data_IF_557013828757
#
_entry.id   IF_557013828757
#
_cell.length_a   1.000
_cell.length_b   1.000
_cell.length_c   1.000
_cell.angle_alpha   90.00
_cell.angle_beta   90.00
_cell.angle_gamma   90.00
#
_symmetry.space_group_name_H-M   'P 1'
#
loop_
_entity.id
_entity.type
_entity.pdbx_description
1 polymer ?
#
# COMPACT_ATOMS: atom_id res chain seq x y z
N UNK A 1 -0.64 -12.03 -9.87
CA UNK A 1 -1.37 -13.67 -9.69
C UNK A 1 -2.03 -12.30 -8.45
N UNK A 2 -3.21 -13.40 -7.62
CA UNK A 2 -4.84 -13.03 -7.32
C UNK A 2 -4.48 -13.68 -6.25
N UNK A 3 -5.49 -13.62 -5.07
CA UNK A 3 -5.28 -14.70 -4.14
C UNK A 3 -6.69 -13.94 -3.24
N UNK A 4 -7.00 -14.92 -2.20
CA UNK A 4 -8.42 -14.51 -1.34
C UNK A 4 -7.40 -14.31 0.01
N UNK A 5 -8.01 -13.77 1.21
CA UNK A 5 -7.46 -13.25 2.22
C UNK A 5 -8.18 -14.19 3.03
N UNK A 6 -8.08 -13.82 4.18
CA UNK A 6 -9.04 -14.89 5.28
C UNK A 6 -10.19 -14.38 5.33
N UNK A 7 -10.66 -13.35 5.33
CA UNK A 7 -11.99 -12.64 5.90
C UNK A 7 -12.56 -12.22 4.33
N UNK A 8 -12.51 -13.07 3.29
CA UNK A 8 -13.25 -13.06 2.26
C UNK A 8 -12.71 -11.94 0.99
N UNK A 9 -11.92 -11.15 1.59
CA UNK A 9 -11.16 -10.08 0.55
C UNK A 9 -10.74 -10.76 -0.73
N UNK A 10 -10.79 -10.36 -2.36
CA UNK A 10 -9.70 -10.95 -2.80
C UNK A 10 -8.84 -9.62 -3.42
N UNK A 11 -7.19 -10.31 -4.13
CA UNK A 11 -6.62 -9.03 -3.99
C UNK A 11 -5.64 -9.77 -5.78
N UNK A 12 -5.39 -8.60 -6.42
CA UNK A 12 -4.71 -8.79 -7.94
C UNK A 12 -3.65 -8.48 -7.44
N UNK A 13 -2.32 -8.76 -8.38
CA UNK A 13 -0.97 -7.94 -8.09
C UNK A 13 -1.04 -8.03 -9.38
N UNK A 14 -0.36 -7.48 -10.66
CA UNK A 14 -0.21 -7.39 -11.74
C UNK A 14 1.33 -6.23 -11.86
N UNK A 15 2.02 -7.06 -12.68
CA UNK A 15 3.25 -6.28 -13.35
C UNK A 15 3.42 -6.29 -14.73
N UNK A 16 4.12 -5.44 -15.00
CA UNK A 16 3.53 -5.00 -16.92
C UNK A 16 5.14 -5.50 -17.26
N UNK A 17 5.97 -6.01 -16.57
CA UNK A 17 7.25 -6.91 -16.84
C UNK A 17 7.84 -7.11 -15.33
N UNK A 18 8.68 -8.24 -15.56
CA UNK A 18 9.24 -9.58 -14.54
C UNK A 18 10.07 -9.93 -15.11
N UNK A 19 11.55 -9.86 -14.39
CA UNK A 19 12.52 -10.16 -14.54
C UNK A 19 13.31 -10.91 -13.69
N UNK A 20 13.34 -12.13 -12.94
CA UNK A 20 13.65 -13.02 -12.11
C UNK A 20 15.55 -13.21 -12.52
N UNK A 21 15.89 -12.73 -11.38
CA UNK A 21 17.20 -13.53 -10.98
C UNK A 21 17.52 -14.73 -10.49
N UNK A 22 17.85 -15.22 -11.35
CA UNK A 22 18.46 -16.96 -10.68
C UNK A 22 19.63 -16.72 -10.16
N UNK A 23 20.06 -17.59 -8.98
CA UNK A 23 21.18 -17.90 -8.09
C UNK A 23 20.39 -18.40 -6.69
N UNK A 24 21.46 -17.61 -5.50
CA UNK A 24 21.17 -17.96 -4.42
C UNK A 24 19.98 -17.67 -3.64
N UNK A 25 20.05 -16.59 -4.09
CA UNK A 25 18.34 -15.46 -3.94
C UNK A 25 17.41 -15.54 -4.73
N UNK A 26 16.40 -15.84 -4.77
CA UNK A 26 15.42 -15.93 -5.71
C UNK A 26 14.29 -14.65 -5.74
N UNK A 27 14.98 -13.86 -6.71
CA UNK A 27 14.35 -12.12 -6.83
C UNK A 27 14.05 -12.27 -7.96
N UNK A 28 13.09 -10.94 -7.83
CA UNK A 28 12.22 -11.19 -9.10
C UNK A 28 12.15 -9.47 -9.30
N UNK A 29 12.52 -8.61 -9.97
CA UNK A 29 12.73 -7.39 -10.40
C UNK A 29 11.51 -7.03 -10.95
N UNK A 30 10.44 -6.39 -10.55
CA UNK A 30 9.16 -5.97 -11.20
C UNK A 30 8.97 -4.66 -11.71
N UNK A 31 8.23 -4.27 -12.94
CA UNK A 31 7.92 -2.67 -13.13
C UNK A 31 6.75 -2.73 -13.32
N UNK A 32 6.28 -1.71 -13.21
CA UNK A 32 4.76 -0.98 -13.36
C UNK A 32 3.71 -2.28 -12.80
N UNK A 33 3.92 -1.83 -11.42
CA UNK A 33 3.01 -2.74 -10.61
C UNK A 33 1.33 -2.14 -10.67
N UNK A 34 0.26 -3.06 -10.56
CA UNK A 34 -0.79 -3.05 -10.11
C UNK A 34 -1.10 -3.37 -9.09
N UNK A 35 -2.12 -3.22 -8.25
CA UNK A 35 -2.85 -3.78 -7.05
C UNK A 35 -4.09 -3.60 -6.74
N UNK A 36 -4.78 -4.44 -7.08
CA UNK A 36 -6.36 -4.27 -6.44
C UNK A 36 -6.97 -4.58 -5.24
N UNK A 37 -7.66 -4.43 -4.76
CA UNK A 37 -8.18 -5.08 -3.38
C UNK A 37 -9.57 -5.45 -3.68
N UNK A 38 -10.02 -6.05 -3.40
CA UNK A 38 -11.68 -5.98 -3.70
C UNK A 38 -12.70 -6.58 -2.40
N UNK A 39 -12.74 -5.51 -1.35
CA UNK A 39 -13.01 -5.72 -0.39
C UNK A 39 -14.49 -6.30 0.16
N UNK A 40 -14.89 -5.81 1.31
CA UNK A 40 -16.32 -6.65 1.32
C UNK A 40 -17.31 -5.56 1.45
N UNK A 41 -18.81 -5.41 1.36
CA UNK A 41 -19.38 -3.88 1.07
C UNK A 41 -19.20 -3.56 0.00
N UNK A 42 -18.73 -3.43 -1.27
CA UNK A 42 -18.11 -2.99 -2.48
C UNK A 42 -17.08 -2.34 -2.66
N UNK A 43 -16.11 -2.22 -1.12
CA UNK A 43 -15.05 -1.72 -0.92
C UNK A 43 -13.95 -1.94 -2.37
N UNK A 44 -13.32 -1.07 -2.82
CA UNK A 44 -12.26 -0.92 -3.78
C UNK A 44 -11.53 -0.40 -3.63
N UNK A 45 -10.10 -0.92 -3.87
CA UNK A 45 -8.75 0.01 -3.52
C UNK A 45 -7.72 -0.55 -4.92
N UNK A 46 -7.04 0.41 -5.19
CA UNK A 46 -6.04 0.09 -5.77
C UNK A 46 -4.33 0.84 -5.60
N UNK A 47 -3.89 0.22 -5.81
CA UNK A 47 -2.12 0.94 -5.53
C UNK A 47 -1.79 0.51 -7.15
N UNK A 48 -0.73 1.28 -7.59
CA UNK A 48 0.14 1.87 -8.55
C UNK A 48 1.61 1.94 -7.65
N UNK A 49 2.51 1.37 -8.54
CA UNK A 49 4.27 1.52 -8.46
C UNK A 49 4.85 1.47 -9.62
N UNK A 50 6.14 2.19 -9.31
CA UNK A 50 6.79 2.10 -10.95
C UNK A 50 7.56 0.67 -10.81
N UNK A 51 8.15 0.39 -9.59
CA UNK A 51 8.89 -0.79 -9.42
C UNK A 51 9.36 -1.46 -8.15
N UNK A 52 9.97 -2.37 -8.00
CA UNK A 52 9.56 -3.03 -7.06
C UNK A 52 10.35 -4.42 -7.14
N UNK A 53 11.02 -4.79 -5.76
CA UNK A 53 11.96 -5.87 -5.79
C UNK A 53 11.03 -7.18 -4.87
N UNK A 54 10.72 -8.37 -5.43
CA UNK A 54 9.80 -9.26 -4.96
C UNK A 54 10.75 -10.31 -4.30
N UNK A 55 11.07 -11.13 -3.51
CA UNK A 55 11.56 -11.70 -2.93
C UNK A 55 10.53 -13.27 -2.67
N UNK A 56 10.80 -14.13 -3.69
CA UNK A 56 9.98 -14.84 -3.87
C UNK A 56 10.02 -15.91 -2.93
N UNK A 57 10.90 -16.20 -2.06
CA UNK A 57 10.83 -17.27 -1.19
C UNK A 57 10.14 -17.11 0.34
N UNK A 58 10.22 -15.35 0.71
CA UNK A 58 9.56 -15.04 2.19
C UNK A 58 7.82 -14.72 1.29
N UNK A 59 8.06 -14.44 0.09
CA UNK A 59 7.06 -13.59 -0.41
C UNK A 59 6.72 -12.36 0.15
N UNK A 60 7.53 -11.11 -0.01
CA UNK A 60 8.19 -9.86 0.61
C UNK A 60 8.29 -8.88 -0.28
N UNK A 61 7.76 -8.06 -0.68
CA UNK A 61 7.47 -7.02 -1.89
C UNK A 61 8.29 -5.68 -1.37
N UNK A 62 9.71 -5.29 -1.90
CA UNK A 62 9.84 -3.96 -1.77
C UNK A 62 9.61 -2.92 -2.90
N UNK A 63 8.75 -1.81 -2.58
CA UNK A 63 8.66 -0.97 -3.31
C UNK A 63 9.54 0.13 -3.42
N UNK A 64 10.05 0.52 -4.27
CA UNK A 64 11.33 1.39 -4.59
C UNK A 64 10.37 3.03 -5.32
N UNK A 65 10.48 4.08 -4.60
CA UNK A 65 9.90 5.07 -4.71
C UNK A 65 8.36 5.28 -4.56
N UNK A 66 8.05 5.68 -4.87
CA UNK A 66 5.89 6.33 -4.58
C UNK A 66 5.20 5.20 -4.93
N UNK A 67 4.45 4.48 -3.99
CA UNK A 67 3.23 4.11 -3.95
C UNK A 67 2.27 4.91 -3.98
N UNK A 68 1.08 5.08 -5.08
CA UNK A 68 0.13 5.79 -5.05
C UNK A 68 -1.18 4.88 -4.61
N UNK A 69 -1.98 4.65 -3.58
CA UNK A 69 -3.04 4.36 -3.08
C UNK A 69 -4.23 4.96 -3.32
N UNK A 70 -5.36 4.73 -4.18
CA UNK A 70 -6.84 5.28 -4.09
C UNK A 70 -7.67 4.41 -3.84
N UNK A 71 -8.80 4.60 -3.49
CA UNK A 71 -10.13 3.55 -3.23
C UNK A 71 -11.02 4.17 -3.71
N UNK A 72 -11.92 3.77 -3.61
CA UNK A 72 -13.64 4.26 -3.88
C UNK A 72 -13.87 4.87 -3.03
N UNK A 73 -14.00 5.22 -2.31
CA UNK A 73 -14.36 6.21 -0.74
C UNK A 73 -14.00 8.01 -1.31
N UNK A 74 -13.02 7.79 -2.31
CA UNK A 74 -12.01 9.50 -2.52
C UNK A 74 -10.97 9.72 -2.15
N UNK A 75 -10.63 8.44 -1.39
CA UNK A 75 -8.94 8.59 -0.36
C UNK A 75 -8.15 8.39 -1.34
N UNK A 76 -6.93 9.00 -0.86
CA UNK A 76 -5.25 8.86 -2.09
C UNK A 76 -4.65 8.89 -0.80
N UNK A 77 -3.80 7.85 -0.88
CA UNK A 77 -2.33 8.24 -0.47
C UNK A 77 -1.25 7.54 -1.20
N UNK A 78 0.19 8.58 -0.29
CA UNK A 78 1.24 8.08 -1.18
C UNK A 78 2.11 7.39 -0.23
N UNK A 79 2.94 6.66 -0.91
CA UNK A 79 3.87 5.86 0.36
C UNK A 79 5.07 5.70 -0.18
N UNK A 80 6.17 6.28 0.78
CA UNK A 80 7.55 6.24 -0.05
C UNK A 80 8.16 4.75 0.56
N UNK A 81 8.17 3.71 -0.38
CA UNK A 81 9.19 2.59 -0.19
C UNK A 81 8.28 1.78 0.94
N UNK A 82 7.60 1.51 0.72
CA UNK A 82 6.83 0.70 1.66
C UNK A 82 7.11 -0.85 1.20
N UNK A 83 7.07 -1.81 2.38
CA UNK A 83 7.36 -3.29 1.89
C UNK A 83 6.11 -3.87 2.74
N UNK A 84 6.16 -4.90 1.63
CA UNK A 84 4.54 -5.68 2.06
C UNK A 84 4.98 -7.12 2.26
N UNK A 85 4.38 -7.68 3.20
CA UNK A 85 5.00 -8.91 3.93
C UNK A 85 3.42 -9.38 3.82
N UNK A 86 3.55 -10.38 2.26
CA UNK A 86 2.45 -11.47 2.18
C UNK A 86 2.31 -12.13 3.01
N UNK A 87 2.48 -12.78 3.32
CA UNK A 87 2.29 -13.87 4.43
C UNK A 87 1.94 -13.39 5.96
N UNK A 88 2.46 -12.56 6.13
CA UNK A 88 2.20 -11.70 7.50
C UNK A 88 0.80 -10.43 6.96
N UNK A 89 0.19 -10.67 5.88
CA UNK A 89 -0.48 -9.68 6.05
C UNK A 89 -0.22 -7.53 6.01
N UNK A 90 1.08 -7.53 5.90
CA UNK A 90 1.59 -6.30 6.33
C UNK A 90 2.17 -5.61 5.64
N UNK A 91 1.69 -4.05 5.54
CA UNK A 91 2.37 -3.26 4.67
C UNK A 91 3.16 -2.05 5.47
N UNK A 92 4.22 -1.87 5.50
CA UNK A 92 4.95 -0.78 6.44
C UNK A 92 5.93 0.23 5.44
N UNK A 93 6.23 0.99 6.52
CA UNK A 93 6.60 2.45 5.37
C UNK A 93 7.26 3.36 6.67
N UNK A 94 8.80 3.46 7.12
CA UNK A 94 9.30 3.96 8.02
C UNK A 94 9.48 5.28 7.21
N UNK A 95 8.97 5.74 6.14
CA UNK A 95 9.31 7.27 5.42
C UNK A 95 7.88 8.12 5.51
N UNK A 96 8.20 9.10 4.97
CA UNK A 96 6.82 10.16 5.51
C UNK A 96 5.61 9.48 4.60
N UNK A 97 4.10 9.30 4.83
CA UNK A 97 3.21 9.14 4.61
C UNK A 97 2.38 10.27 4.51
N UNK A 98 1.27 10.58 3.37
CA UNK A 98 0.30 11.71 2.68
C UNK A 98 -0.77 11.10 2.65
N UNK A 99 -2.16 11.01 3.64
CA UNK A 99 -3.54 10.91 2.86
C UNK A 99 -4.24 11.65 2.61
N UNK A 100 -4.98 11.83 1.80
CA UNK A 100 -5.82 12.72 1.53
C UNK A 100 -7.33 11.96 1.20
N UNK A 101 -7.76 12.88 2.08
CA UNK A 101 -9.49 12.03 1.95
C UNK A 101 -10.50 12.48 1.23
N UNK A 102 -11.67 11.95 0.92
CA UNK A 102 -12.72 12.91 -0.24
C UNK A 102 -13.47 13.92 0.40
N UNK A 103 -13.46 13.96 1.57
CA UNK A 103 -14.05 15.39 2.63
C UNK A 103 -13.09 16.52 2.38
N UNK A 104 -11.53 16.04 2.06
CA UNK A 104 -10.43 17.35 2.09
C UNK A 104 -9.87 17.42 3.37
N UNK A 105 -9.66 16.43 4.03
CA UNK A 105 -9.08 16.36 5.02
C UNK A 105 -8.05 15.35 4.63
N UNK A 106 -6.92 15.84 5.58
CA UNK A 106 -5.45 15.51 5.58
C UNK A 106 -4.87 15.04 6.45
N UNK A 107 -3.70 13.71 6.18
CA UNK A 107 -2.94 13.19 7.16
C UNK A 107 -1.22 12.68 6.71
N UNK A 108 -1.08 13.55 7.56
CA UNK A 108 0.63 12.81 7.24
C UNK A 108 0.59 12.62 9.07
N UNK A 109 2.10 11.48 8.12
CA UNK A 109 2.41 11.08 9.43
C UNK A 109 3.95 10.79 9.07
N UNK A 110 5.20 10.30 9.88
CA UNK A 110 6.14 9.91 9.81
C UNK A 110 6.85 8.77 9.16
N UNK A 111 5.75 7.66 9.71
CA UNK A 111 5.74 6.45 9.62
C UNK A 111 4.08 5.70 9.87
N UNK A 112 4.10 4.73 9.04
CA UNK A 112 3.29 4.13 8.89
C UNK A 112 3.35 2.73 9.03
N UNK A 113 1.87 1.54 9.70
CA UNK A 113 2.07 0.19 9.59
C UNK A 113 0.78 -0.34 9.40
N UNK A 114 0.54 -0.96 8.54
CA UNK A 114 -0.94 -1.54 8.82
C UNK A 114 -0.51 -3.55 8.71
N UNK A 115 -1.02 -3.95 9.67
CA UNK A 115 -1.78 -5.11 10.20
C UNK A 115 -2.98 -6.17 9.77
N UNK A 116 -2.47 -6.63 8.66
CA UNK A 116 -4.22 -7.28 8.07
C UNK A 116 -4.98 -8.05 9.04
N UNK A 117 -3.95 -8.88 9.54
CA UNK A 117 -5.13 -9.72 10.53
C UNK A 117 -5.44 -8.94 11.76
N UNK A 118 -5.08 -8.42 12.16
CA UNK A 118 -5.68 -7.36 13.22
C UNK A 118 -6.60 -6.48 12.37
N UNK A 119 -6.10 -6.09 11.29
CA UNK A 119 -7.27 -4.85 10.41
C UNK A 119 -7.11 -3.52 11.14
N UNK A 120 -5.52 -3.29 11.53
CA UNK A 120 -5.31 -2.06 12.51
C UNK A 120 -4.45 -1.21 11.64
N UNK A 121 -4.34 -0.31 11.36
CA UNK A 121 -3.58 0.80 11.25
C UNK A 121 -2.53 1.51 12.25
N UNK A 122 -1.78 1.77 11.99
CA UNK A 122 -0.89 2.41 13.30
C UNK A 122 -0.29 3.24 12.55
N UNK A 123 0.09 5.03 12.74
CA UNK A 123 0.57 6.20 12.13
C UNK A 123 1.64 6.52 13.16
N UNK A 124 2.73 6.90 13.40
CA UNK A 124 3.61 7.34 13.95
C UNK A 124 3.92 8.97 13.11
N UNK A 125 4.05 10.00 14.34
CA UNK A 125 4.26 11.13 14.33
C UNK A 125 3.33 12.02 13.49
N UNK A 126 1.76 11.83 13.49
CA UNK A 126 0.79 12.12 12.70
C UNK A 126 0.20 14.03 12.84
N UNK A 127 0.03 14.73 11.90
CA UNK A 127 -0.79 15.88 11.86
C UNK A 127 -1.54 15.61 10.79
N UNK A 128 -2.58 16.56 11.80
CA UNK A 128 -4.16 15.81 11.07
C UNK A 128 -4.79 17.51 10.38
N UNK A 129 -5.40 17.45 9.27
CA UNK A 129 -5.82 18.98 8.52
C UNK A 129 -7.26 18.64 8.61
N UNK A 130 -8.00 19.16 8.66
CA UNK A 130 -9.86 18.86 8.76
C UNK A 130 -9.94 19.71 7.53
N UNK A 131 -11.20 19.63 6.94
CA UNK A 131 -11.98 20.63 6.00
C UNK A 131 -11.88 21.98 6.98
N UNK A 132 -11.77 22.81 5.65
CA UNK A 132 -12.82 24.30 6.27
C UNK A 132 -11.67 24.83 7.32
N UNK A 133 -10.21 23.74 8.06
CA UNK A 133 -10.32 24.51 9.78
C UNK A 133 -9.83 26.00 8.72
N UNK A 134 -9.03 26.45 7.56
CA UNK A 134 -8.33 27.46 7.49
C UNK A 134 -9.37 28.84 7.60
N UNK A 135 -10.20 28.54 7.24
CA UNK A 135 -11.37 29.73 7.25
C UNK A 135 -11.83 30.21 8.96
N UNK A 136 -11.64 29.48 9.59
CA UNK A 136 -12.14 30.30 10.91
C UNK A 136 -10.75 31.17 11.24
N UNK A 137 -11.11 31.91 11.14
CA UNK A 137 -10.52 33.18 11.55
C UNK A 137 -10.55 33.89 11.14
#
# INVERSE_FOLDING_TARGET
FSGALADGRVYRATARQARTRLGSASVSDLTDLTFELDGQDGYKARATAGSALLHLSSQVLEVSGTMIVTDNTGMTARLLDPVIDWPAQSIRTVEPVDLNFADGSRLLAKSMQYDGVAQRWRFTGVSLQLPGTKETR
#
